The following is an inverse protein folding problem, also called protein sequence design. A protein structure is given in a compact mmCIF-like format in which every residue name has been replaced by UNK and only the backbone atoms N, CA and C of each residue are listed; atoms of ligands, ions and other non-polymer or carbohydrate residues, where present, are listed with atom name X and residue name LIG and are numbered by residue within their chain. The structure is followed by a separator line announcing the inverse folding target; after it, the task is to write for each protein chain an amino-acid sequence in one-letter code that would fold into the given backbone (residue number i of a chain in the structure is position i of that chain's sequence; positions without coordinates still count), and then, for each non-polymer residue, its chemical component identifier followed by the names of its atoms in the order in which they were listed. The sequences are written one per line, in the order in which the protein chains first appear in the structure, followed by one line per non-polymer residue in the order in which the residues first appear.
data_IF_163625932576
#
_entry.id   IF_163625932576
#
_cell.length_a   1.000
_cell.length_b   1.000
_cell.length_c   1.000
_cell.angle_alpha   90.00
_cell.angle_beta   90.00
_cell.angle_gamma   90.00
#
_symmetry.space_group_name_H-M   'P 1'
#
loop_
_entity.id
_entity.type
_entity.pdbx_description
1 polymer ?
#
# COMPACT_ATOMS: atom_id res chain seq x y z
N UNK A 1 1.57 6.40 6.39
CA UNK A 1 0.59 6.33 5.75
C UNK A 1 0.25 6.80 4.44
N UNK A 2 -0.14 6.51 3.10
CA UNK A 2 -0.12 7.04 1.87
C UNK A 2 -1.58 6.53 1.63
N UNK A 3 -2.54 7.39 1.28
CA UNK A 3 -4.04 6.94 1.26
C UNK A 3 -4.47 7.93 -1.13
N UNK A 4 -4.86 6.81 -1.49
CA UNK A 4 -5.44 7.06 -2.58
C UNK A 4 -6.71 6.95 -2.98
N UNK A 5 -7.65 7.88 -3.36
CA UNK A 5 -8.91 8.06 -3.38
C UNK A 5 -9.26 7.89 -4.94
N UNK A 6 -10.25 7.47 -5.29
CA UNK A 6 -11.00 7.72 -6.71
C UNK A 6 -10.17 7.64 -7.58
N UNK A 7 -9.08 7.33 -7.98
CA UNK A 7 -7.12 7.75 -8.71
C UNK A 7 -7.16 6.43 -9.81
N UNK A 8 -6.79 6.77 -10.70
CA UNK A 8 -7.02 6.27 -12.04
C UNK A 8 -5.36 6.11 -12.28
N UNK A 9 -4.71 4.72 -13.02
CA UNK A 9 -3.57 4.49 -13.22
C UNK A 9 -2.01 5.33 -12.53
N UNK A 10 -2.52 4.63 -11.24
CA UNK A 10 -1.32 5.21 -10.34
C UNK A 10 -0.05 4.31 -10.26
N UNK A 11 1.32 4.88 -10.04
CA UNK A 11 2.01 3.90 -9.81
C UNK A 11 2.75 4.18 -8.76
N UNK A 12 2.94 3.26 -7.89
CA UNK A 12 3.53 3.91 -6.61
C UNK A 12 5.14 2.62 -6.49
N UNK A 13 6.01 3.21 -6.74
CA UNK A 13 7.68 2.55 -7.06
C UNK A 13 8.60 2.71 -6.02
N UNK A 14 9.13 2.29 -5.88
CA UNK A 14 10.98 2.33 -5.14
C UNK A 14 10.16 3.02 -3.62
N UNK A 15 10.18 2.49 -3.04
CA UNK A 15 9.71 3.64 -1.57
C UNK A 15 9.86 2.95 -0.51
N UNK A 16 9.96 3.26 0.55
CA UNK A 16 9.58 2.65 2.00
C UNK A 16 8.77 3.07 2.76
N UNK A 17 7.99 3.21 3.56
CA UNK A 17 6.77 3.25 4.33
C UNK A 17 6.72 2.06 5.66
N UNK A 18 7.27 2.90 6.73
CA UNK A 18 7.36 2.24 7.97
C UNK A 18 6.75 2.98 8.83
N UNK A 19 6.33 2.53 10.06
CA UNK A 19 5.63 2.36 12.02
C UNK A 19 4.49 3.52 11.17
N UNK A 20 3.42 3.32 10.29
CA UNK A 20 2.03 3.98 9.96
C UNK A 20 1.38 2.73 10.94
N UNK A 21 0.44 3.95 11.81
CA UNK A 21 -0.64 3.69 12.54
C UNK A 21 -1.92 2.83 11.63
N UNK A 22 -1.96 1.25 11.56
CA UNK A 22 -3.23 0.91 10.88
C UNK A 22 -2.91 0.37 9.96
N UNK A 23 -2.84 1.31 8.77
CA UNK A 23 -2.55 0.81 7.22
C UNK A 23 -1.82 1.95 6.80
N UNK A 24 -0.76 1.31 6.15
CA UNK A 24 0.45 1.67 5.26
C UNK A 24 0.23 2.50 4.19
N UNK A 25 -0.28 1.82 2.71
CA UNK A 25 -0.79 1.92 1.59
C UNK A 25 -2.38 1.88 1.40
N UNK A 26 -3.06 2.68 1.51
CA UNK A 26 -4.53 2.32 1.07
C UNK A 26 -4.93 2.92 -0.20
N UNK A 27 -5.93 1.91 -1.67
CA UNK A 27 -6.63 2.34 -2.61
C UNK A 27 -8.27 2.30 -2.21
N UNK A 28 -9.14 3.29 -2.67
CA UNK A 28 -10.31 3.04 -2.45
C UNK A 28 -10.64 4.17 -3.85
N UNK A 29 -11.91 3.17 -4.52
CA UNK A 29 -12.59 3.75 -5.22
C UNK A 29 -11.47 3.91 -6.51
N UNK A 30 -10.66 3.04 -6.84
CA UNK A 30 -9.51 3.27 -7.48
C UNK A 30 -9.19 2.33 -8.87
N UNK A 31 -8.78 2.69 -9.48
CA UNK A 31 -8.09 1.67 -11.05
C UNK A 31 -6.82 1.20 -11.95
N UNK A 32 -6.18 0.59 -12.06
CA UNK A 32 -5.55 0.82 -13.31
C UNK A 32 -3.85 1.13 -12.32
N UNK A 33 -3.48 0.34 -10.91
CA UNK A 33 -2.52 0.37 -10.01
C UNK A 33 -1.34 -0.52 -10.32
N UNK A 34 -0.15 0.29 -10.33
CA UNK A 34 0.82 -0.12 -9.75
C UNK A 34 1.71 0.06 -8.82
N UNK A 35 1.56 -1.42 -8.22
CA UNK A 35 2.67 -1.04 -6.90
C UNK A 35 4.67 -1.90 -7.05
N UNK A 36 5.37 -1.67 -6.82
CA UNK A 36 6.56 -2.22 -7.34
C UNK A 36 7.49 -2.09 -6.41
N UNK A 37 8.58 -2.66 -6.00
CA UNK A 37 10.04 -2.36 -5.10
C UNK A 37 9.10 -1.80 -3.72
N UNK A 38 8.11 -1.96 -3.27
CA UNK A 38 7.75 -0.88 -2.33
C UNK A 38 8.16 -2.20 -1.13
N UNK A 39 9.23 -1.26 0.06
CA UNK A 39 9.50 -1.90 1.25
C UNK A 39 8.19 -1.40 2.15
N UNK A 40 7.36 -1.96 3.23
CA UNK A 40 6.42 -1.33 4.48
C UNK A 40 7.35 -2.64 5.73
N UNK A 41 7.46 -1.38 6.51
CA UNK A 41 7.47 -2.02 7.83
C UNK A 41 7.56 -1.37 8.71
N UNK A 42 6.61 -2.24 10.12
CA UNK A 42 6.27 -1.97 11.57
C UNK A 42 7.00 -2.56 12.51
N UNK A 43 7.17 -1.91 13.98
CA UNK A 43 7.43 -2.89 14.85
C UNK A 43 6.44 -3.78 15.44
N UNK A 44 6.86 -5.41 16.24
CA UNK A 44 6.12 -6.33 16.15
C UNK A 44 5.17 -6.33 16.98
N UNK A 45 5.06 -5.20 18.08
CA UNK A 45 3.91 -4.62 18.98
C UNK A 45 3.04 -3.63 18.38
N UNK A 46 2.99 -3.34 16.72
CA UNK A 46 1.86 -2.79 16.57
C UNK A 46 0.91 -3.23 16.17
N UNK A 47 -0.17 -2.12 17.02
CA UNK A 47 -1.71 -2.56 16.58
C UNK A 47 -1.96 -2.63 15.22
N UNK A 48 -2.79 -3.76 14.50
CA UNK A 48 -3.45 -3.52 13.18
C UNK A 48 -2.81 -2.92 11.99
N UNK A 49 -1.93 -3.79 11.72
CA UNK A 49 -0.98 -3.36 10.69
C UNK A 49 -1.09 -3.87 8.90
N UNK A 50 -2.01 -3.37 8.62
CA UNK A 50 -2.32 -3.53 6.82
C UNK A 50 -1.15 -3.01 5.95
N UNK A 51 -0.74 -3.85 5.24
CA UNK A 51 0.89 -3.33 4.51
C UNK A 51 0.13 -2.53 3.50
N UNK A 52 -0.85 -3.79 2.34
CA UNK A 52 -1.40 -2.53 1.33
C UNK A 52 -2.86 -3.53 1.51
N UNK A 53 -3.87 -2.20 1.65
CA UNK A 53 -4.99 -2.01 1.67
C UNK A 53 -5.88 -1.61 0.15
N UNK A 54 -6.67 -2.59 -0.35
CA UNK A 54 -7.34 -2.54 -1.09
C UNK A 54 -8.87 -2.54 -1.64
N UNK A 55 -9.53 -1.40 -1.21
CA UNK A 55 -11.04 -0.91 -1.14
C UNK A 55 -12.14 -0.57 -2.37
N UNK A 56 -12.74 -1.14 -2.85
CA UNK A 56 -13.78 -0.76 -4.10
C UNK A 56 -12.42 -0.63 -5.32
N UNK A 57 -11.38 -1.53 -5.12
CA UNK A 57 -10.75 -1.11 -6.57
C UNK A 57 -10.14 -2.12 -7.47
N UNK A 58 -9.85 -1.81 -8.77
CA UNK A 58 -9.21 -2.41 -9.37
C UNK A 58 -8.89 -2.64 -10.27
N UNK A 59 -8.05 -3.61 -11.43
CA UNK A 59 -6.78 -3.63 -12.19
C UNK A 59 -5.83 -3.44 -11.09
N UNK A 60 -4.94 -4.22 -10.50
CA UNK A 60 -4.25 -3.86 -10.11
C UNK A 60 -3.02 -4.50 -9.61
N UNK A 61 -1.70 -4.78 -9.79
CA UNK A 61 -0.87 -5.27 -10.04
C UNK A 61 0.42 -4.61 -8.31
N UNK A 62 0.51 -6.14 -7.92
CA UNK A 62 1.93 -5.72 -6.70
C UNK A 62 3.11 -6.77 -7.02
N UNK A 63 4.01 -6.05 -7.58
CA UNK A 63 4.98 -7.22 -7.74
C UNK A 63 6.21 -6.65 -6.91
N UNK A 64 7.31 -7.56 -6.62
CA UNK A 64 8.78 -6.69 -6.25
C UNK A 64 8.48 -6.15 -4.76
N UNK A 65 7.80 -6.38 -3.79
CA UNK A 65 7.23 -5.69 -2.85
C UNK A 65 7.82 -6.46 -1.31
N UNK A 66 8.68 -5.89 -0.63
CA UNK A 66 9.09 -6.63 0.80
C UNK A 66 7.87 -5.79 1.90
N UNK A 67 6.68 -6.42 2.28
CA UNK A 67 5.70 -6.33 3.59
C UNK A 67 6.32 -7.05 4.80
N UNK A 68 6.67 -6.48 5.98
CA UNK A 68 6.98 -6.83 7.06
C UNK A 68 6.04 -6.07 8.34
N UNK A 69 4.87 -6.45 8.68
CA UNK A 69 3.94 -5.54 9.38
C UNK A 69 4.34 -6.45 10.49
#
# INVERSE_FOLDING_TARGET
AIRFYDSHDVVVQDITIENSPQCHLKFDGSSGILVSKVRISSPENSPNTDGIHLQNTKDVEIEDCIIAC
#
